data_IF_976996569297
#
_entry.id   IF_976996569297
#
_cell.length_a   1.000
_cell.length_b   1.000
_cell.length_c   1.000
_cell.angle_alpha   90.00
_cell.angle_beta   90.00
_cell.angle_gamma   90.00
#
_symmetry.space_group_name_H-M   'P 1'
#
loop_
_entity.id
_entity.type
_entity.pdbx_description
1 polymer ?
#
# COMPACT_ATOMS: atom_id res chain seq x y z
N UNK A 1 3.63 -10.39 -3.57
CA UNK A 1 2.14 -9.93 -2.78
C UNK A 1 1.93 -10.73 -1.57
N UNK A 2 1.08 -10.09 -0.85
CA UNK A 2 0.42 -10.74 0.34
C UNK A 2 -1.30 -10.11 0.32
N UNK A 3 -1.66 -11.30 0.24
CA UNK A 3 -2.85 -11.36 0.39
C UNK A 3 -3.72 -11.94 1.38
N UNK A 4 -4.75 -10.97 2.27
CA UNK A 4 -5.76 -11.84 3.28
C UNK A 4 -7.31 -11.61 2.56
N UNK A 5 -7.31 -12.63 2.44
CA UNK A 5 -9.23 -13.00 2.04
C UNK A 5 -10.00 -12.57 2.99
N UNK A 6 -11.23 -11.74 3.18
CA UNK A 6 -12.26 -11.41 4.18
C UNK A 6 -13.53 -11.29 3.97
N UNK A 7 -13.79 -12.58 2.87
CA UNK A 7 -14.96 -12.30 2.63
C UNK A 7 -16.23 -12.45 3.64
N UNK A 8 -17.49 -11.67 3.84
CA UNK A 8 -18.03 -10.74 2.77
C UNK A 8 -17.33 -8.88 2.41
N UNK A 9 -16.23 -9.03 3.07
CA UNK A 9 -15.62 -7.72 3.36
C UNK A 9 -14.43 -7.75 2.52
N UNK A 10 -14.16 -6.87 2.05
CA UNK A 10 -13.08 -6.21 1.10
C UNK A 10 -11.91 -6.91 1.58
N UNK A 11 -11.35 -7.53 0.50
CA UNK A 11 -9.97 -8.17 0.55
C UNK A 11 -8.98 -7.85 0.95
N UNK A 12 -7.58 -7.71 2.11
CA UNK A 12 -6.51 -6.47 2.43
C UNK A 12 -5.65 -7.18 1.29
N UNK A 13 -4.98 -6.20 0.06
CA UNK A 13 -3.97 -6.76 -0.06
C UNK A 13 -2.69 -5.36 -0.08
N UNK A 14 -1.42 -6.66 -0.24
CA UNK A 14 -0.47 -5.26 -0.10
C UNK A 14 0.80 -6.02 -1.12
N UNK A 15 0.90 -5.49 -2.42
CA UNK A 15 1.97 -5.45 -2.77
C UNK A 15 3.22 -4.84 -3.52
N UNK A 16 4.61 -5.27 -3.38
CA UNK A 16 5.82 -4.73 -3.68
C UNK A 16 5.75 -4.76 -5.05
N UNK A 17 5.57 -3.69 -6.09
CA UNK A 17 6.46 -4.03 -7.38
C UNK A 17 7.58 -2.56 -7.69
N UNK A 18 8.26 -3.46 -8.40
CA UNK A 18 9.49 -2.41 -9.29
C UNK A 18 9.23 -1.73 -9.92
N UNK A 19 9.68 -0.53 -10.02
CA UNK A 19 9.04 0.69 -10.97
C UNK A 19 10.25 1.16 -11.44
N UNK A 20 10.63 1.86 -12.90
CA UNK A 20 12.04 2.59 -13.39
C UNK A 20 11.39 3.69 -12.83
N UNK A 21 12.34 4.20 -12.43
CA UNK A 21 12.68 5.78 -12.23
C UNK A 21 14.08 6.58 -12.58
N UNK A 22 14.07 7.26 -13.34
CA UNK A 22 15.12 8.12 -14.30
C UNK A 22 16.10 8.73 -13.29
N UNK A 23 17.64 8.54 -13.27
CA UNK A 23 18.82 8.35 -12.19
C UNK A 23 18.65 9.84 -11.64
N UNK A 24 18.34 10.42 -10.99
CA UNK A 24 19.16 11.69 -10.44
C UNK A 24 20.01 12.22 -11.40
N UNK A 25 19.98 13.93 -11.83
CA UNK A 25 21.41 14.44 -12.18
C UNK A 25 22.47 14.36 -11.52
N UNK A 26 22.10 14.23 -10.38
CA UNK A 26 23.63 14.92 -9.50
C UNK A 26 24.12 13.16 -9.12
N UNK A 27 23.56 11.97 -9.77
CA UNK A 27 24.49 10.58 -9.67
C UNK A 27 25.00 10.45 -10.82
N UNK A 28 25.13 11.49 -12.06
CA UNK A 28 25.49 11.20 -13.29
C UNK A 28 26.80 11.00 -13.57
N UNK A 29 27.65 11.47 -12.42
CA UNK A 29 29.33 11.12 -12.19
C UNK A 29 30.02 10.07 -11.88
N UNK A 30 29.05 9.01 -12.22
CA UNK A 30 29.48 7.40 -11.53
C UNK A 30 28.92 6.05 -12.09
N UNK A 31 27.90 6.25 -12.79
CA UNK A 31 27.19 5.30 -12.84
C UNK A 31 26.84 5.00 -14.09
N UNK A 32 27.30 3.80 -14.88
CA UNK A 32 26.72 3.85 -16.46
C UNK A 32 25.62 3.46 -16.93
N UNK A 33 24.85 3.21 -15.89
CA UNK A 33 23.04 2.48 -15.72
C UNK A 33 22.44 3.98 -15.35
N UNK A 34 21.94 3.76 -16.77
CA UNK A 34 20.71 5.82 -16.60
C UNK A 34 19.51 5.12 -15.84
N UNK A 35 19.16 3.60 -15.06
CA UNK A 35 18.15 3.57 -15.08
C UNK A 35 17.96 2.83 -13.41
N UNK A 36 17.23 3.59 -12.64
CA UNK A 36 17.40 3.39 -10.87
C UNK A 36 15.72 2.30 -10.74
N UNK A 37 15.76 1.65 -10.14
CA UNK A 37 14.21 0.96 -9.70
C UNK A 37 14.03 1.72 -8.29
N UNK A 38 12.25 2.05 -8.28
CA UNK A 38 11.98 1.73 -6.78
C UNK A 38 11.04 0.98 -6.71
N UNK A 39 11.38 0.22 -5.31
CA UNK A 39 9.96 -0.35 -4.76
C UNK A 39 9.02 -0.19 -4.11
N UNK A 40 7.87 0.27 -5.09
CA UNK A 40 6.30 0.67 -4.62
C UNK A 40 5.86 -0.48 -3.85
N UNK A 41 5.10 0.13 -2.75
CA UNK A 41 3.75 -0.47 -2.39
C UNK A 41 2.45 -0.02 -3.19
N UNK A 42 1.47 -1.15 -3.05
CA UNK A 42 0.60 -0.95 -3.90
C UNK A 42 -0.47 -2.20 -3.13
N UNK A 43 -2.05 -1.32 -2.26
CA UNK A 43 -2.69 -1.55 -1.75
C UNK A 43 -3.78 -2.02 -2.54
N UNK A 44 -5.06 -2.21 -1.89
CA UNK A 44 -6.54 -2.59 -2.83
C UNK A 44 -6.60 -1.27 -3.44
N UNK A 45 -6.97 -0.42 -2.90
CA UNK A 45 -6.95 1.17 -3.86
C UNK A 45 -5.98 1.53 -4.72
N UNK A 46 -4.95 0.81 -4.74
CA UNK A 46 -3.81 1.30 -5.51
C UNK A 46 -2.20 1.64 -5.17
N UNK A 47 -1.84 2.26 -5.76
CA UNK A 47 -0.60 2.77 -4.86
C UNK A 47 -0.26 3.64 -4.15
N UNK A 48 0.32 3.67 -3.25
CA UNK A 48 0.78 4.55 -1.92
C UNK A 48 1.82 5.56 -2.40
N UNK A 49 2.69 5.40 -3.89
CA UNK A 49 3.43 6.14 -3.53
C UNK A 49 4.96 6.19 -2.99
N UNK A 50 5.00 5.97 -1.97
CA UNK A 50 6.40 5.51 -1.29
C UNK A 50 7.19 3.96 -1.48
N UNK A 51 8.21 4.42 -1.48
CA UNK A 51 9.77 3.05 -1.71
C UNK A 51 9.76 2.62 -0.61
N UNK A 52 9.97 1.17 -0.48
CA UNK A 52 10.20 0.39 0.83
C UNK A 52 11.75 -0.08 -0.16
N UNK A 53 12.27 0.12 -0.60
CA UNK A 53 13.93 0.12 -0.79
C UNK A 53 15.11 0.61 0.46
N UNK A 54 15.90 -0.39 0.61
CA UNK A 54 16.17 -0.23 2.02
C UNK A 54 15.68 -0.84 3.20
N UNK A 55 14.38 -1.50 3.42
CA UNK A 55 13.78 -1.81 4.54
C UNK A 55 14.34 -2.89 4.77
N UNK A 56 14.83 -3.04 5.89
CA UNK A 56 15.53 -4.14 6.25
C UNK A 56 13.73 -5.02 6.93
N UNK A 57 13.97 -6.36 7.06
CA UNK A 57 13.03 -7.80 7.30
C UNK A 57 11.64 -7.02 8.05
N UNK A 58 12.67 -6.56 9.07
CA UNK A 58 11.31 -6.28 10.64
C UNK A 58 10.75 -4.77 9.56
N UNK A 59 11.63 -3.37 9.45
CA UNK A 59 10.50 -2.41 8.79
C UNK A 59 9.63 -3.05 7.93
N UNK A 60 9.86 -4.07 6.59
CA UNK A 60 9.05 -4.35 5.97
C UNK A 60 7.76 -5.18 6.46
N UNK A 61 8.32 -5.74 7.75
CA UNK A 61 6.62 -6.74 8.59
C UNK A 61 6.48 -5.49 9.65
N UNK A 62 7.21 -4.57 10.06
CA UNK A 62 6.13 -3.30 10.80
C UNK A 62 4.87 -2.98 9.37
N UNK A 63 5.67 -2.43 8.71
CA UNK A 63 4.91 -1.40 7.80
C UNK A 63 3.68 -2.54 6.88
N UNK A 64 3.64 -4.03 7.00
CA UNK A 64 2.59 -4.60 6.13
C UNK A 64 1.71 -4.52 7.49
N UNK A 65 1.93 -4.70 8.95
CA UNK A 65 1.06 -4.70 9.85
C UNK A 65 -0.10 -3.33 10.33
N UNK A 66 0.91 -2.67 10.10
CA UNK A 66 0.63 -0.82 10.03
C UNK A 66 -0.78 -0.67 8.94
N UNK A 67 -0.23 -0.97 7.69
CA UNK A 67 -1.38 -1.24 6.80
C UNK A 67 -2.63 -1.90 7.08
N UNK A 68 -2.27 -3.18 7.63
CA UNK A 68 -3.53 -4.23 8.19
C UNK A 68 -4.01 -3.84 8.84
N UNK A 69 -3.93 -2.92 9.71
CA UNK A 69 -4.38 -2.39 11.25
C UNK A 69 -4.98 -1.33 10.31
N UNK A 70 -4.55 -0.52 9.50
CA UNK A 70 -5.21 0.77 8.90
C UNK A 70 -6.82 -0.22 7.98
N UNK A 71 -6.59 -1.26 7.46
CA UNK A 71 -7.28 -1.57 6.46
C UNK A 71 -8.57 -2.06 7.74
N UNK A 72 -8.17 -2.81 8.66
CA UNK A 72 -9.10 -3.34 9.53
C UNK A 72 -10.47 -1.99 10.09
N UNK A 73 -9.39 -0.89 10.54
CA UNK A 73 -10.27 0.45 10.83
C UNK A 73 -11.05 0.99 9.97
N UNK A 74 -10.51 1.02 8.81
CA UNK A 74 -11.36 1.29 7.59
C UNK A 74 -12.90 0.20 7.24
N UNK A 75 -12.37 -1.00 7.42
CA UNK A 75 -13.40 -1.88 7.85
C UNK A 75 -14.49 -1.65 8.90
N UNK A 76 -14.28 -1.71 10.07
CA UNK A 76 -14.84 -0.72 10.78
C UNK A 76 -15.99 0.19 10.83
N UNK A 77 -15.17 1.27 10.17
CA UNK A 77 -15.74 2.52 10.05
C UNK A 77 -16.84 2.37 8.94
N UNK A 78 -16.37 1.57 7.95
CA UNK A 78 -17.39 1.14 6.59
C UNK A 78 -18.75 0.31 7.38
N UNK A 79 -18.55 -0.56 8.52
CA UNK A 79 -19.58 -1.50 8.98
C UNK A 79 -20.34 -0.01 9.96
N UNK A 80 -20.42 0.29 10.26
CA UNK A 80 -20.15 1.45 11.42
C UNK A 80 -21.17 2.38 10.54
N UNK A 81 -21.14 2.92 9.24
CA UNK A 81 -21.66 4.41 8.68
C UNK A 81 -22.55 3.26 7.76
N UNK A 82 -22.93 1.96 6.93
CA UNK A 82 -23.54 1.68 6.41
C UNK A 82 -24.38 0.84 7.38
N UNK A 83 -24.38 1.06 8.25
CA UNK A 83 -25.85 0.89 9.32
C UNK A 83 -26.52 2.10 9.46
N UNK A 84 -26.57 3.72 9.00
CA UNK A 84 -27.16 4.95 9.22
C UNK A 84 -28.40 4.63 7.59
N UNK A 85 -28.71 3.89 7.53
CA UNK A 85 -29.54 3.85 6.22
C UNK A 85 -30.62 4.54 6.73
N UNK A 86 -30.92 6.34 5.93
CA UNK A 86 -31.69 6.95 7.01
C UNK A 86 -33.22 6.73 7.16
N UNK A 87 -34.17 6.86 7.78
CA UNK A 87 -35.41 6.90 7.94
C UNK A 87 -36.23 7.26 6.62
N UNK A 88 -36.68 6.08 6.01
CA UNK A 88 -37.66 6.75 5.04
C UNK A 88 -38.54 8.15 5.18
N UNK A 89 -39.05 9.76 4.39
CA UNK A 89 -39.57 9.96 4.59
C UNK A 89 -41.19 9.77 4.65
N UNK A 90 -42.02 10.04 5.44
CA UNK A 90 -43.16 9.26 5.63
C UNK A 90 -44.30 10.08 4.67
#
# INVERSE_FOLDING_TARGET
>A
SLTVSMEPEETFVYRVWPREAPTPSFAMRSVTDDTYFRFEVYLADGGQGYDVMGYGKDQLIGDILDQYERHLEFLRLHRETGGVLLPEPS
#
